data_IF_409851429170
#
_entry.id   IF_409851429170
#
_cell.length_a   1.000
_cell.length_b   1.000
_cell.length_c   1.000
_cell.angle_alpha   90.00
_cell.angle_beta   90.00
_cell.angle_gamma   90.00
#
_symmetry.space_group_name_H-M   'P 1'
#
loop_
_entity.id
_entity.type
_entity.pdbx_description
1 polymer ?
#
# COMPACT_ATOMS: atom_id res chain seq x y z
N UNK A 1 14.94 4.21 26.83
CA UNK A 1 16.56 4.06 26.83
C UNK A 1 17.75 4.16 27.67
N UNK A 2 18.12 5.49 28.41
CA UNK A 2 18.40 5.71 29.23
C UNK A 2 18.49 4.57 30.97
N UNK A 3 16.70 3.82 30.47
CA UNK A 3 16.72 2.99 31.88
C UNK A 3 17.38 2.34 31.34
N UNK A 4 17.88 1.14 30.63
CA UNK A 4 18.39 0.17 30.26
C UNK A 4 19.51 -0.46 30.45
N UNK A 5 19.78 -1.55 30.69
CA UNK A 5 20.81 -2.13 31.48
C UNK A 5 22.11 -1.64 30.45
N UNK A 6 23.50 -1.65 31.00
CA UNK A 6 24.50 -1.46 30.14
C UNK A 6 25.53 -2.78 29.74
N UNK A 7 24.73 -3.95 29.87
CA UNK A 7 25.43 -5.14 29.05
C UNK A 7 24.49 -5.14 27.67
N UNK A 8 23.56 -4.29 27.78
CA UNK A 8 22.26 -4.36 26.52
C UNK A 8 23.20 -3.06 24.97
N UNK A 9 24.15 -2.08 25.64
CA UNK A 9 24.96 -1.56 25.12
C UNK A 9 26.21 -2.22 24.40
N UNK A 10 26.13 -3.17 25.20
CA UNK A 10 27.71 -3.56 24.82
C UNK A 10 27.82 -4.74 24.42
N UNK A 11 27.09 -5.05 22.80
CA UNK A 11 26.36 -5.24 21.69
C UNK A 11 26.83 -5.13 20.63
N UNK A 12 27.38 -5.61 19.49
CA UNK A 12 27.97 -4.95 18.34
C UNK A 12 26.96 -4.45 17.43
N UNK A 13 26.03 -4.78 17.46
CA UNK A 13 24.75 -3.92 17.19
C UNK A 13 24.02 -2.85 17.82
N UNK A 14 24.50 -2.52 18.58
CA UNK A 14 23.85 -1.48 20.00
C UNK A 14 24.79 0.05 20.32
N UNK A 15 26.04 -0.14 19.60
CA UNK A 15 26.66 1.27 19.31
C UNK A 15 26.32 2.25 19.75
N UNK A 16 26.43 2.93 20.52
CA UNK A 16 25.42 4.18 21.18
C UNK A 16 25.36 5.32 19.95
N UNK A 17 26.19 5.48 19.03
CA UNK A 17 26.36 6.54 18.29
C UNK A 17 25.73 6.03 17.16
N UNK A 18 25.51 4.96 16.24
CA UNK A 18 25.09 4.43 15.24
C UNK A 18 23.32 3.83 15.68
N UNK A 19 23.32 3.64 16.87
CA UNK A 19 21.67 3.32 17.32
C UNK A 19 21.14 5.06 17.46
N UNK A 20 21.18 5.68 18.19
CA UNK A 20 20.80 7.19 18.23
C UNK A 20 20.67 8.13 16.83
N UNK A 21 21.44 7.96 15.99
CA UNK A 21 20.98 8.47 14.67
C UNK A 21 20.07 7.41 13.89
N UNK A 22 20.21 5.94 13.97
CA UNK A 22 19.11 5.19 13.37
C UNK A 22 17.85 5.85 13.88
N UNK A 23 17.70 5.67 15.29
CA UNK A 23 16.52 5.67 16.06
C UNK A 23 16.09 6.78 15.56
N UNK A 24 16.79 8.26 15.89
CA UNK A 24 16.37 9.49 15.70
C UNK A 24 15.90 9.75 13.97
N UNK A 25 16.27 9.13 13.09
CA UNK A 25 15.97 8.68 11.25
C UNK A 25 14.88 7.75 11.79
N UNK A 26 14.58 7.06 12.34
CA UNK A 26 13.45 5.72 11.98
C UNK A 26 11.89 7.07 13.10
N UNK A 27 12.48 7.61 13.99
CA UNK A 27 11.97 8.32 14.89
C UNK A 27 11.15 9.10 14.02
N UNK A 28 12.09 9.80 13.11
CA UNK A 28 11.13 10.80 12.32
C UNK A 28 10.74 10.61 10.83
N UNK A 29 11.64 9.39 10.25
CA UNK A 29 10.40 8.76 9.63
C UNK A 29 8.98 8.36 9.86
N UNK A 30 8.74 7.73 10.77
CA UNK A 30 7.71 7.47 11.83
C UNK A 30 6.91 8.34 11.98
N UNK A 31 7.03 9.90 12.13
CA UNK A 31 6.30 10.86 12.75
C UNK A 31 5.61 11.46 11.42
N UNK A 32 6.29 11.65 10.49
CA UNK A 32 6.65 12.06 9.35
C UNK A 32 5.35 11.44 8.27
N UNK A 33 5.86 9.97 8.45
CA UNK A 33 4.44 8.75 7.59
C UNK A 33 3.34 9.09 8.34
N UNK A 34 3.13 9.11 9.66
CA UNK A 34 1.90 9.09 10.78
C UNK A 34 1.49 10.73 10.25
N UNK A 35 2.13 11.73 10.55
CA UNK A 35 1.19 13.24 10.18
C UNK A 35 0.88 13.06 9.09
N UNK A 36 1.48 12.89 7.81
CA UNK A 36 1.26 12.95 6.00
C UNK A 36 -0.34 11.91 6.02
N UNK A 37 0.05 10.75 6.83
CA UNK A 37 -1.27 9.86 6.98
C UNK A 37 -2.67 10.07 7.65
N UNK A 38 -2.49 10.93 8.64
CA UNK A 38 -3.47 11.60 9.00
C UNK A 38 -4.44 12.78 8.38
N UNK A 39 -3.46 12.96 7.93
CA UNK A 39 -3.91 14.49 7.15
C UNK A 39 -4.85 13.79 6.23
N UNK A 40 -3.69 12.97 5.50
CA UNK A 40 -4.54 12.49 4.00
C UNK A 40 -6.28 11.96 4.19
N UNK A 41 -6.18 11.05 5.45
CA UNK A 41 -7.69 10.40 5.92
C UNK A 41 -8.40 11.93 6.46
N UNK A 42 -7.92 13.02 7.15
CA UNK A 42 -8.93 13.91 7.39
C UNK A 42 -9.21 15.06 6.23
N UNK A 43 -8.56 14.88 5.11
CA UNK A 43 -8.67 15.69 4.04
C UNK A 43 -9.69 14.57 3.13
N UNK A 44 -9.73 13.47 3.00
CA UNK A 44 -10.38 12.70 2.60
C UNK A 44 -12.41 12.30 3.19
N UNK A 45 -11.82 12.20 4.20
CA UNK A 45 -12.88 12.59 5.27
C UNK A 45 -14.09 13.65 4.44
N UNK A 46 -13.44 15.25 4.50
CA UNK A 46 -13.86 16.38 4.03
C UNK A 46 -13.77 16.90 3.05
N UNK A 47 -13.62 15.87 1.83
CA UNK A 47 -13.84 15.72 0.12
C UNK A 47 -15.20 15.21 0.26
N UNK A 48 -15.29 13.55 0.94
CA UNK A 48 -16.42 13.00 1.06
C UNK A 48 -17.23 13.72 1.28
N UNK A 49 -17.43 14.00 2.64
CA UNK A 49 -18.94 14.86 3.15
C UNK A 49 -19.09 16.38 2.03
N UNK A 50 -18.43 17.03 1.79
CA UNK A 50 -18.16 18.00 0.93
C UNK A 50 -19.25 17.74 -0.45
N UNK A 51 -18.73 16.33 -0.93
CA UNK A 51 -19.14 15.82 -2.25
C UNK A 51 -20.60 15.47 -2.02
N UNK A 52 -21.13 15.16 -0.88
CA UNK A 52 -21.93 14.62 -0.44
C UNK A 52 -23.12 15.14 -0.49
N UNK A 53 -22.69 16.59 0.16
CA UNK A 53 -24.20 17.55 0.53
C UNK A 53 -24.38 18.34 -1.04
N UNK A 54 -22.94 18.79 -1.98
CA UNK A 54 -23.13 19.28 -3.07
C UNK A 54 -24.14 18.63 -4.24
N UNK A 55 -23.59 17.16 -4.27
CA UNK A 55 -24.51 15.91 -4.65
C UNK A 55 -25.80 15.96 -4.72
N UNK A 56 -26.35 16.20 -3.64
CA UNK A 56 -27.67 16.29 -2.79
C UNK A 56 -28.42 17.29 -3.20
N UNK A 57 -27.72 18.65 -3.04
CA UNK A 57 -28.35 20.22 -3.56
C UNK A 57 -28.59 20.23 -4.57
N UNK A 58 -27.35 19.56 -5.81
CA UNK A 58 -27.82 19.71 -7.16
C UNK A 58 -29.07 19.17 -7.44
N UNK A 59 -29.01 17.48 -7.54
CA UNK A 59 -29.78 16.75 -8.02
C UNK A 59 -29.75 15.75 -7.19
N UNK A 60 -30.17 15.50 -6.50
CA UNK A 60 -30.77 14.22 -5.44
C UNK A 60 -31.13 13.15 -5.86
N UNK A 61 -31.78 12.99 -7.32
CA UNK A 61 -32.67 11.85 -7.42
C UNK A 61 -31.28 11.30 -8.35
N UNK A 62 -30.37 11.98 -9.09
CA UNK A 62 -29.08 11.61 -9.79
C UNK A 62 -28.01 11.03 -8.82
N UNK A 63 -28.31 11.54 -7.19
CA UNK A 63 -27.26 11.40 -6.21
C UNK A 63 -27.45 10.25 -5.56
N UNK A 64 -28.62 10.02 -5.50
CA UNK A 64 -29.16 8.61 -5.39
C UNK A 64 -28.72 7.12 -5.68
N UNK A 65 -28.84 7.10 -7.43
CA UNK A 65 -28.91 6.63 -8.39
C UNK A 65 -27.33 5.79 -8.14
N UNK A 66 -26.38 7.09 -8.30
CA UNK A 66 -25.12 7.10 -8.12
C UNK A 66 -24.44 6.27 -6.94
N UNK A 67 -25.13 7.14 -5.66
CA UNK A 67 -24.77 6.59 -4.73
C UNK A 67 -24.98 4.76 -4.87
N UNK A 68 -25.80 4.47 -4.97
CA UNK A 68 -26.55 2.79 -5.15
C UNK A 68 -25.25 1.85 -5.88
N UNK A 69 -24.72 3.03 -6.74
CA UNK A 69 -23.72 2.07 -7.46
C UNK A 69 -22.02 1.98 -6.79
N UNK A 70 -21.98 3.05 -6.08
CA UNK A 70 -20.58 3.25 -5.25
C UNK A 70 -20.25 1.96 -4.23
N UNK A 71 -20.87 1.10 -4.20
CA UNK A 71 -20.05 -0.14 -3.54
C UNK A 71 -19.45 -1.01 -4.74
N UNK A 72 -20.67 -1.39 -5.99
CA UNK A 72 -19.61 -1.59 -6.86
C UNK A 72 -18.29 -0.88 -7.49
N UNK A 73 -18.21 0.08 -7.83
CA UNK A 73 -17.13 1.04 -7.80
C UNK A 73 -15.67 0.92 -6.74
N UNK A 74 -16.07 0.85 -5.73
CA UNK A 74 -15.37 0.83 -4.31
C UNK A 74 -14.59 -0.45 -4.83
N UNK A 75 -15.53 -1.96 -4.78
CA UNK A 75 -15.05 -2.81 -4.61
C UNK A 75 -14.18 -3.08 -5.97
N UNK A 76 -14.98 -2.87 -7.13
CA UNK A 76 -13.59 -2.96 -8.68
C UNK A 76 -12.41 -2.13 -8.18
N UNK A 77 -12.76 -0.86 -7.51
CA UNK A 77 -11.17 -0.14 -7.29
C UNK A 77 -10.36 -0.70 -5.90
N UNK A 78 -10.99 -1.40 -5.17
CA UNK A 78 -9.80 -2.37 -4.36
C UNK A 78 -9.60 -3.57 -4.96
N UNK A 79 -10.26 -4.40 -5.45
CA UNK A 79 -9.83 -5.16 -6.46
C UNK A 79 -8.81 -4.91 -7.40
N UNK A 80 -8.58 -3.87 -8.56
CA UNK A 80 -7.54 -3.14 -9.23
C UNK A 80 -6.28 -3.19 -8.48
N UNK A 81 -6.61 -2.58 -7.50
CA UNK A 81 -5.07 -2.50 -6.39
C UNK A 81 -4.63 -3.89 -6.11
N UNK A 82 -5.25 -4.53 -5.89
CA UNK A 82 -5.04 -6.09 -4.84
C UNK A 82 -4.28 -6.86 -6.48
N UNK A 83 -5.06 -6.75 -7.51
CA UNK A 83 -4.61 -7.69 -8.73
C UNK A 83 -3.20 -7.16 -8.86
N UNK A 84 -3.53 -5.57 -9.25
CA UNK A 84 -1.74 -5.12 -9.37
C UNK A 84 -0.44 -5.81 -8.59
N UNK A 85 -1.12 -5.81 -6.74
CA UNK A 85 0.02 -5.85 -5.97
C UNK A 85 0.17 -7.10 -6.20
N UNK A 86 -0.91 -8.13 -6.48
CA UNK A 86 -0.21 -9.38 -7.27
C UNK A 86 0.60 -9.81 -7.87
N UNK A 87 1.21 -9.13 -9.17
CA UNK A 87 2.39 -8.90 -9.93
C UNK A 87 3.17 -9.33 -9.14
N UNK A 88 3.91 -8.32 -7.94
CA UNK A 88 5.18 -7.94 -7.57
C UNK A 88 5.78 -9.67 -7.02
N UNK A 89 4.83 -10.26 -6.04
CA UNK A 89 4.79 -10.82 -5.06
C UNK A 89 6.55 -12.42 -5.47
N UNK A 90 6.03 -12.91 -6.77
CA UNK A 90 7.10 -13.88 -7.13
C UNK A 90 8.52 -13.95 -7.53
N UNK A 91 8.21 -13.11 -8.33
CA UNK A 91 9.40 -12.39 -9.00
C UNK A 91 10.77 -12.28 -8.28
N UNK A 92 10.77 -11.44 -7.19
CA UNK A 92 11.60 -10.83 -6.43
C UNK A 92 12.21 -11.97 -5.51
N UNK A 93 11.56 -13.13 -4.90
CA UNK A 93 12.28 -14.49 -4.34
C UNK A 93 13.19 -14.62 -5.61
N UNK A 94 12.86 -15.27 -6.68
CA UNK A 94 13.20 -15.96 -7.41
C UNK A 94 14.80 -15.05 -8.01
N UNK A 95 14.49 -13.85 -8.23
CA UNK A 95 15.31 -12.67 -8.41
C UNK A 95 16.42 -12.99 -7.56
N UNK A 96 16.46 -12.65 -6.60
CA UNK A 96 17.56 -12.53 -5.35
C UNK A 96 18.06 -13.95 -5.55
N UNK A 97 17.45 -15.44 -5.59
CA UNK A 97 18.21 -16.32 -5.83
C UNK A 97 19.46 -16.15 -6.74
N UNK A 98 18.55 -15.58 -7.81
CA UNK A 98 19.43 -15.90 -8.76
C UNK A 98 20.92 -14.88 -8.88
N UNK A 99 20.77 -13.98 -8.19
CA UNK A 99 21.62 -12.40 -8.18
C UNK A 99 22.22 -13.36 -7.00
N UNK A 100 22.05 -14.03 -6.10
CA UNK A 100 22.76 -14.63 -4.94
C UNK A 100 24.22 -15.76 -5.79
N UNK A 101 23.58 -16.32 -6.35
CA UNK A 101 24.29 -17.55 -7.35
C UNK A 101 25.20 -16.53 -8.14
N UNK A 102 24.81 -15.70 -8.86
CA UNK A 102 25.48 -15.49 -9.67
C UNK A 102 26.59 -14.56 -9.08
N UNK A 103 26.36 -13.48 -7.93
CA UNK A 103 27.40 -13.05 -6.75
C UNK A 103 28.17 -14.18 -6.38
N UNK A 104 27.60 -15.21 -5.52
CA UNK A 104 29.10 -16.34 -5.73
C UNK A 104 29.74 -16.61 -6.20
N UNK A 105 29.51 -16.98 -7.62
CA UNK A 105 29.62 -17.64 -8.93
C UNK A 105 31.13 -16.23 -9.38
N UNK A 106 31.32 -14.67 -9.46
CA UNK A 106 31.62 -14.05 -9.95
C UNK A 106 33.17 -13.92 -8.06
N UNK A 107 32.52 -13.97 -7.18
CA UNK A 107 33.59 -13.61 -5.90
C UNK A 107 34.23 -15.19 -5.82
N UNK A 108 33.45 -16.42 -6.27
CA UNK A 108 34.46 -17.60 -6.57
C UNK A 108 35.06 -17.63 -7.91
N UNK A 109 35.15 -16.46 -8.40
CA UNK A 109 35.80 -16.67 -10.58
C UNK A 109 37.00 -17.89 -10.66
N UNK A 110 37.93 -17.60 -9.82
CA UNK A 110 39.03 -18.70 -9.48
C UNK A 110 38.83 -19.86 -9.47
N UNK A 111 37.93 -20.36 -8.71
CA UNK A 111 37.40 -21.41 -8.63
C UNK A 111 36.60 -21.75 -9.93
N UNK A 112 35.67 -21.37 -10.17
CA UNK A 112 34.80 -21.62 -11.47
C UNK A 112 35.53 -22.12 -12.63
N UNK A 113 36.47 -21.53 -13.00
CA UNK A 113 37.56 -21.29 -13.93
C UNK A 113 38.38 -22.18 -13.86
N UNK A 114 38.36 -22.66 -12.77
CA UNK A 114 39.62 -23.62 -12.46
C UNK A 114 38.90 -25.45 -12.76
N UNK A 115 37.56 -25.40 -12.47
CA UNK A 115 37.16 -26.71 -12.29
C UNK A 115 35.97 -26.16 -13.51
N UNK A 116 36.00 -25.72 -14.74
CA UNK A 116 35.73 -25.51 -15.93
C UNK A 116 34.15 -25.16 -15.64
N UNK A 117 33.43 -24.92 -14.50
CA UNK A 117 32.26 -25.22 -13.99
C UNK A 117 31.22 -24.00 -14.74
N UNK A 118 31.31 -23.15 -15.94
CA UNK A 118 30.46 -22.09 -15.86
C UNK A 118 29.68 -22.26 -16.72
N UNK A 119 29.43 -23.44 -17.35
CA UNK A 119 28.23 -23.86 -18.18
C UNK A 119 27.08 -24.70 -17.68
N UNK A 120 27.66 -24.96 -15.98
CA UNK A 120 27.21 -25.80 -15.30
C UNK A 120 26.42 -24.35 -14.10
N UNK A 121 26.90 -23.06 -13.78
CA UNK A 121 26.30 -22.54 -13.00
C UNK A 121 25.51 -21.39 -14.29
N UNK A 122 25.83 -21.65 -15.53
CA UNK A 122 24.81 -20.54 -16.20
C UNK A 122 23.50 -21.10 -16.71
N UNK A 123 24.04 -22.83 -16.33
CA UNK A 123 22.61 -23.38 -16.77
C UNK A 123 21.87 -23.61 -15.53
N UNK A 124 22.08 -23.38 -14.44
CA UNK A 124 21.77 -23.28 -13.10
C UNK A 124 21.15 -21.95 -12.67
N UNK A 125 21.73 -20.69 -12.86
CA UNK A 125 20.97 -19.34 -13.17
C UNK A 125 20.06 -19.69 -14.46
N UNK A 126 20.22 -19.64 -15.11
CA UNK A 126 19.17 -19.74 -16.10
C UNK A 126 17.36 -20.84 -15.82
N UNK A 127 17.95 -21.55 -15.30
CA UNK A 127 17.02 -22.67 -14.40
C UNK A 127 16.10 -21.98 -13.52
N UNK A 128 16.61 -21.50 -12.90
CA UNK A 128 15.93 -20.56 -11.81
C UNK A 128 15.33 -19.24 -12.22
N UNK A 129 15.45 -19.13 -13.22
CA UNK A 129 15.08 -17.58 -14.07
C UNK A 129 13.69 -17.65 -14.90
N UNK A 130 13.82 -19.07 -15.17
CA UNK A 130 12.49 -19.50 -16.39
C UNK A 130 11.66 -20.04 -15.41
N UNK A 131 11.97 -20.50 -14.39
CA UNK A 131 11.07 -21.22 -13.04
C UNK A 131 10.23 -19.84 -13.01
N UNK A 132 10.83 -18.91 -12.44
CA UNK A 132 10.16 -17.72 -12.27
C UNK A 132 9.37 -17.20 -13.28
N UNK A 133 9.97 -16.93 -14.66
CA UNK A 133 9.30 -16.10 -16.27
C UNK A 133 7.85 -17.12 -16.09
N UNK A 134 7.91 -18.13 -16.28
CA UNK A 134 6.42 -19.10 -16.73
C UNK A 134 5.41 -18.85 -15.68
N UNK A 135 5.65 -18.41 -14.40
CA UNK A 135 4.62 -18.51 -13.06
C UNK A 135 4.32 -16.86 -13.04
N UNK A 136 5.69 -16.12 -13.51
CA UNK A 136 5.02 -14.83 -13.28
C UNK A 136 4.01 -14.72 -14.87
N UNK A 137 4.36 -14.92 -16.06
CA UNK A 137 3.25 -15.01 -17.18
C UNK A 137 1.92 -15.33 -17.11
N UNK A 138 1.84 -16.15 -16.57
CA UNK A 138 0.57 -17.47 -15.97
C UNK A 138 -0.12 -16.12 -14.71
N UNK A 139 0.49 -15.66 -13.51
CA UNK A 139 0.26 -14.75 -12.29
C UNK A 139 -0.11 -13.01 -13.97
N UNK A 140 0.62 -12.85 -14.57
CA UNK A 140 0.19 -11.58 -15.33
C UNK A 140 -0.95 -11.49 -15.82
N UNK A 141 -0.92 -12.98 -16.81
CA UNK A 141 -2.17 -13.00 -17.21
C UNK A 141 -3.62 -13.09 -15.95
N UNK A 142 -3.95 -13.73 -15.26
CA UNK A 142 -4.53 -14.02 -14.07
C UNK A 142 -5.13 -12.30 -13.66
N UNK A 143 -3.94 -11.78 -13.43
CA UNK A 143 -4.05 -10.32 -12.63
C UNK A 143 -4.54 -9.57 -13.82
N UNK A 144 -3.77 -9.40 -15.49
CA UNK A 144 -4.50 -8.66 -15.86
C UNK A 144 -6.01 -8.75 -16.61
N UNK A 145 -6.58 -9.91 -17.02
CA UNK A 145 -7.74 -10.38 -16.43
C UNK A 145 -8.66 -10.01 -15.50
N UNK A 146 -8.42 -10.26 -14.45
CA UNK A 146 -8.59 -9.40 -13.36
C UNK A 146 -9.29 -8.10 -12.88
N UNK A 147 -7.91 -7.36 -13.42
CA UNK A 147 -8.13 -6.15 -13.80
C UNK A 147 -8.95 -5.29 -14.75
N UNK A 148 -8.81 -6.36 -15.97
CA UNK A 148 -9.60 -5.83 -16.97
C UNK A 148 -11.17 -5.66 -16.67
N UNK A 149 -11.10 -6.88 -16.25
CA UNK A 149 -12.64 -7.05 -15.64
C UNK A 149 -13.40 -6.06 -14.98
N UNK A 150 -12.30 -5.73 -13.87
CA UNK A 150 -12.73 -4.88 -12.46
C UNK A 150 -12.86 -3.42 -13.38
N UNK A 151 -12.47 -2.85 -14.54
CA UNK A 151 -12.06 -1.53 -15.09
C UNK A 151 -13.52 -1.75 -15.63
N UNK A 152 -14.10 -2.90 -16.92
CA UNK A 152 -15.59 -2.81 -17.30
C UNK A 152 -16.27 -2.74 -16.24
N UNK A 153 -16.61 -3.25 -15.33
CA UNK A 153 -17.52 -3.17 -14.09
C UNK A 153 -17.59 -1.47 -14.25
N UNK A 154 -16.89 -1.09 -13.48
CA UNK A 154 -16.43 0.10 -13.02
C UNK A 154 -16.81 1.08 -14.41
N UNK A 155 -16.62 0.71 -15.75
CA UNK A 155 -17.13 1.79 -16.91
C UNK A 155 -18.60 1.41 -16.91
N UNK A 156 -19.05 0.44 -17.27
CA UNK A 156 -20.80 0.01 -16.94
C UNK A 156 -21.35 0.89 -15.95
N UNK A 157 -20.76 1.48 -14.82
CA UNK A 157 -21.45 1.97 -13.67
C UNK A 157 -21.46 3.22 -14.38
N UNK A 158 -20.42 3.91 -15.09
CA UNK A 158 -20.26 5.17 -15.25
C UNK A 158 -21.32 5.37 -16.77
N UNK A 159 -21.33 4.49 -17.20
CA UNK A 159 -22.22 4.59 -18.88
C UNK A 159 -23.65 4.45 -18.16
N UNK A 160 -24.16 3.91 -17.05
CA UNK A 160 -25.19 3.54 -16.71
C UNK A 160 -25.57 5.04 -16.21
N UNK A 161 -24.59 5.73 -15.25
CA UNK A 161 -24.94 6.89 -14.61
C UNK A 161 -25.07 7.80 -15.52
N UNK A 162 -24.45 7.70 -16.92
CA UNK A 162 -24.73 8.86 -17.70
C UNK A 162 -25.65 8.97 -18.15
N UNK A 163 -26.23 7.68 -18.48
CA UNK A 163 -27.48 7.01 -19.62
C UNK A 163 -28.57 7.85 -18.55
N UNK A 164 -28.65 7.41 -17.29
CA UNK A 164 -29.32 8.03 -16.39
C UNK A 164 -29.53 9.72 -16.31
N UNK A 165 -28.59 10.22 -16.58
CA UNK A 165 -28.46 11.79 -16.40
C UNK A 165 -28.93 12.14 -17.63
N UNK A 166 -28.64 11.43 -18.25
CA UNK A 166 -29.61 11.77 -19.93
C UNK A 166 -30.93 11.60 -19.94
N UNK A 167 -31.56 10.53 -19.32
CA UNK A 167 -32.76 10.60 -19.12
C UNK A 167 -33.65 11.75 -18.16
N UNK A 168 -32.74 11.88 -17.22
CA UNK A 168 -33.51 13.24 -16.56
C UNK A 168 -33.21 14.55 -17.18
N UNK A 169 -32.45 14.70 -17.73
CA UNK A 169 -32.22 15.99 -19.09
C UNK A 169 -33.26 16.12 -19.61
N UNK A 170 -33.56 14.38 -20.45
CA UNK A 170 -34.67 14.40 -21.64
C UNK A 170 -36.15 14.86 -20.55
N UNK A 171 -36.26 14.48 -19.67
CA UNK A 171 -37.53 14.89 -19.04
C UNK A 171 -37.89 16.18 -18.43
N UNK A 172 -36.90 17.24 -18.89
CA UNK A 172 -36.57 18.09 -18.02
C UNK A 172 -36.68 18.53 -16.36
N UNK A 173 -36.24 17.65 -16.07
CA UNK A 173 -35.91 17.26 -14.45
C UNK A 173 -35.15 17.92 -14.09
N UNK A 174 -34.14 18.13 -14.26
CA UNK A 174 -32.85 18.81 -14.17
C UNK A 174 -31.46 19.69 -15.47
N UNK A 175 -31.13 20.24 -14.92
CA UNK A 175 -30.55 21.25 -16.14
C UNK A 175 -29.01 20.15 -16.06
N UNK A 176 -28.53 20.23 -17.84
CA UNK A 176 -27.61 19.86 -18.08
C UNK A 176 -26.31 20.20 -17.06
N UNK A 177 -25.76 21.08 -16.54
CA UNK A 177 -24.56 21.49 -15.77
C UNK A 177 -24.94 21.18 -14.33
N UNK A 178 -26.46 20.96 -13.50
CA UNK A 178 -25.83 20.32 -12.66
C UNK A 178 -25.89 19.14 -12.57
N UNK A 179 -26.74 18.16 -13.34
CA UNK A 179 -26.71 16.95 -13.55
C UNK A 179 -25.07 16.57 -14.15
N UNK A 180 -24.65 17.26 -14.35
CA UNK A 180 -23.28 17.23 -15.04
C UNK A 180 -22.31 16.77 -13.86
N UNK A 181 -22.49 17.99 -13.26
CA UNK A 181 -21.27 18.69 -11.97
C UNK A 181 -21.45 17.64 -10.69
N UNK A 182 -22.68 17.39 -10.94
CA UNK A 182 -23.13 16.02 -9.53
C UNK A 182 -22.49 14.98 -10.03
N UNK A 183 -23.05 14.45 -11.77
CA UNK A 183 -21.92 13.26 -12.16
C UNK A 183 -20.83 12.73 -11.59
N UNK A 184 -19.77 14.04 -12.16
CA UNK A 184 -18.08 14.41 -11.93
C UNK A 184 -17.60 14.08 -10.69
N UNK A 185 -18.71 15.08 -9.09
CA UNK A 185 -18.24 14.96 -7.89
C UNK A 185 -18.38 13.48 -7.34
N UNK A 186 -19.28 13.07 -7.82
CA UNK A 186 -19.81 11.62 -6.95
C UNK A 186 -18.68 10.43 -7.72
N UNK A 187 -18.14 10.98 -9.10
CA UNK A 187 -16.92 9.71 -9.52
C UNK A 187 -15.82 9.99 -8.92
N UNK A 188 -15.26 11.03 -8.58
CA UNK A 188 -14.17 11.85 -7.83
C UNK A 188 -14.17 11.22 -6.50
N UNK A 189 -15.30 11.05 -6.08
CA UNK A 189 -15.35 10.90 -4.65
C UNK A 189 -15.67 9.38 -4.32
N UNK A 190 -16.07 8.73 -5.32
CA UNK A 190 -16.01 7.09 -5.23
C UNK A 190 -14.38 6.73 -5.24
N UNK A 191 -13.78 7.38 -6.19
CA UNK A 191 -12.26 7.69 -6.15
C UNK A 191 -11.33 7.25 -4.95
N UNK A 192 -11.92 8.77 -4.21
CA UNK A 192 -11.24 8.88 -3.27
C UNK A 192 -11.27 8.58 -2.17
N UNK A 193 -12.92 7.43 -1.80
CA UNK A 193 -13.55 6.52 -0.92
C UNK A 193 -12.48 5.19 -1.45
N UNK A 194 -12.42 4.76 -2.55
CA UNK A 194 -11.05 3.72 -2.83
C UNK A 194 -10.31 3.72 -2.12
N UNK A 195 -9.43 4.95 -3.05
CA UNK A 195 -8.32 5.44 -2.12
C UNK A 195 -7.93 5.10 -0.62
N UNK A 196 -8.99 5.53 0.10
CA UNK A 196 -9.17 5.69 1.73
C UNK A 196 -8.75 4.34 1.97
N UNK A 197 -9.94 3.62 1.62
CA UNK A 197 -10.11 2.24 2.35
C UNK A 197 -9.12 1.37 1.74
N UNK A 198 -8.27 1.46 0.58
CA UNK A 198 -6.98 0.51 -0.14
C UNK A 198 -6.12 0.83 0.80
N UNK A 199 -5.48 1.85 1.65
CA UNK A 199 -4.57 2.07 3.14
C UNK A 199 -5.21 1.82 4.49
N UNK A 200 -6.30 1.78 4.58
CA UNK A 200 -6.76 1.12 5.92
C UNK A 200 -5.72 0.07 6.29
N UNK A 201 -5.69 -1.06 5.50
CA UNK A 201 -4.71 -2.22 6.07
C UNK A 201 -2.97 -1.77 6.37
N UNK A 202 -2.35 -0.45 5.77
CA UNK A 202 -1.35 -0.31 6.11
C UNK A 202 -1.60 0.64 7.27
N UNK A 203 -2.22 1.34 7.17
CA UNK A 203 -2.81 2.00 8.62
C UNK A 203 -2.55 1.34 9.99
N UNK A 204 -3.78 0.17 9.69
CA UNK A 204 -3.71 -0.82 11.02
C UNK A 204 -2.19 -1.42 11.42
N UNK A 205 -2.07 -1.90 10.81
CA UNK A 205 0.20 -2.28 10.53
C UNK A 205 0.63 -1.32 11.25
N UNK A 206 0.56 0.31 10.67
CA UNK A 206 1.22 1.16 11.34
C UNK A 206 0.90 1.41 12.93
N UNK A 207 -0.34 1.34 13.18
CA UNK A 207 -0.63 1.40 14.53
C UNK A 207 -0.59 0.47 15.36
N UNK A 208 -0.24 -0.49 14.76
CA UNK A 208 0.18 -2.06 15.95
C UNK A 208 1.50 -1.88 15.73
N UNK A 209 2.52 -1.18 15.20
CA UNK A 209 4.12 -1.07 15.05
C UNK A 209 4.52 0.30 15.93
N UNK A 210 3.72 0.88 16.18
CA UNK A 210 3.24 1.73 16.90
C UNK A 210 3.42 1.41 18.48
N UNK A 211 2.26 1.05 18.81
CA UNK A 211 2.17 0.09 20.03
C UNK A 211 3.44 -0.60 20.69
N UNK A 212 3.86 -1.62 19.48
CA UNK A 212 5.11 -2.60 19.86
C UNK A 212 5.91 -1.35 20.11
N UNK A 213 6.23 -0.59 19.89
CA UNK A 213 7.39 0.71 19.55
C UNK A 213 7.05 1.00 21.20
N UNK A 214 6.06 1.96 21.61
CA UNK A 214 5.52 2.20 23.02
C UNK A 214 5.82 1.34 23.90
N UNK A 215 5.35 0.19 23.39
CA UNK A 215 5.26 -0.93 24.70
C UNK A 215 6.52 -1.35 25.00
N UNK A 216 8.10 -0.57 23.75
CA UNK A 216 9.24 -0.89 24.23
C UNK A 216 9.56 0.16 25.04
N UNK A 217 9.12 1.29 24.64
CA UNK A 217 9.66 2.72 25.04
C UNK A 217 8.78 2.92 26.92
N UNK A 218 7.68 2.22 27.25
CA UNK A 218 7.05 1.87 29.00
C UNK A 218 7.74 0.54 28.99
N UNK A 219 8.40 0.09 28.49
CA UNK A 219 8.59 -1.27 28.91
C UNK A 219 9.24 -0.66 30.39
N UNK A 220 8.39 -1.26 31.97
CA UNK A 220 8.71 -1.45 33.20
C UNK A 220 10.48 -2.22 33.45
N UNK A 221 11.56 -0.85 33.50
CA UNK A 221 12.85 -2.09 33.66
C UNK A 221 13.36 -2.47 34.71
N UNK A 222 13.66 -4.04 34.81
CA UNK A 222 14.05 -4.93 35.93
C UNK A 222 14.81 -4.28 36.86
N UNK A 223 15.32 -3.26 36.62
CA UNK A 223 16.42 -2.81 37.46
C UNK A 223 16.69 -1.24 37.13
N UNK A 224 15.86 -0.32 37.97
CA UNK A 224 15.31 0.63 38.30
C UNK A 224 17.08 1.58 38.38
N UNK A 225 17.15 2.37 37.68
CA UNK A 225 18.17 3.79 38.06
C UNK A 225 18.94 4.06 39.22
N UNK A 226 17.04 4.59 39.91
CA UNK A 226 17.23 5.30 40.53
C UNK A 226 16.62 4.49 42.12
N UNK A 227 17.60 4.33 43.21
CA UNK A 227 17.40 4.12 44.63
C UNK A 227 18.18 5.25 44.53
N UNK A 228 17.77 6.57 44.90
CA UNK A 228 18.55 7.67 45.86
C UNK A 228 19.03 7.36 46.70
N UNK A 229 20.78 6.99 46.86
CA UNK A 229 21.11 6.91 48.14
C UNK A 229 20.51 8.10 49.29
N UNK A 230 19.71 7.36 50.14
CA UNK A 230 19.45 8.17 51.23
C UNK A 230 20.38 8.56 52.15
N UNK A 231 21.12 8.93 52.54
CA UNK A 231 22.32 9.41 54.15
C UNK A 231 21.90 10.81 54.10
#
# INVERSE_FOLDING_TARGET
MLRNEIGWFDMDTNNTGSLTSTLAADATLVKSLLAERLSSIMLNISITVTAFAIGYKLCWRLALVVTVTFPILIAASIAEKEFIKGLGGDYSKAYSRAIALASEAITNIYTVAAFGSEDMITKQFSSELRRSNKKALLRAHITAIGFGTSHCLAYFSYALGLWYSSKLIKNKESNFGDTLKTFIVKIFTATTIAETFGVVPDIVKGTKALESVFSILERITEIEPEDSISL
#
